data_IF_087874357379
#
_entry.id   IF_087874357379
#
_cell.length_a   1.000
_cell.length_b   1.000
_cell.length_c   1.000
_cell.angle_alpha   90.00
_cell.angle_beta   90.00
_cell.angle_gamma   90.00
#
_symmetry.space_group_name_H-M   'P 1'
#
loop_
_entity.id
_entity.type
_entity.pdbx_description
1 polymer ?
#
# COMPACT_ATOMS: atom_id res chain seq x y z
N UNK A 1 1.67 -19.52 9.60
CA UNK A 1 1.79 -18.64 9.04
C UNK A 1 1.53 -17.43 9.13
N UNK A 2 2.24 -16.24 9.20
CA UNK A 2 2.00 -14.65 9.95
C UNK A 2 1.78 -13.53 8.80
N UNK A 3 0.94 -13.04 9.59
CA UNK A 3 0.68 -11.87 8.32
C UNK A 3 1.00 -10.51 9.60
N UNK A 4 1.75 -9.59 8.86
CA UNK A 4 2.24 -7.98 9.27
C UNK A 4 1.79 -6.94 8.23
N UNK A 5 1.56 -6.02 9.60
CA UNK A 5 1.75 -4.23 7.89
C UNK A 5 2.09 -3.56 9.05
N UNK A 6 3.03 -3.92 10.27
CA UNK A 6 3.91 -2.88 10.73
C UNK A 6 5.11 -2.45 10.37
N UNK A 7 4.91 -2.01 9.04
CA UNK A 7 5.75 -0.72 8.41
C UNK A 7 5.18 0.32 7.63
N UNK A 8 5.83 0.89 6.57
CA UNK A 8 5.60 2.28 6.07
C UNK A 8 4.48 2.13 5.39
N UNK A 9 3.35 2.79 5.35
CA UNK A 9 1.66 2.74 4.44
C UNK A 9 1.24 1.37 4.22
N UNK A 10 1.63 0.44 5.86
CA UNK A 10 1.00 -0.41 6.56
C UNK A 10 -0.46 -0.08 6.78
N UNK A 11 -1.51 -1.39 6.48
CA UNK A 11 -2.82 -1.12 6.66
C UNK A 11 -3.25 -2.87 6.31
N UNK A 12 -3.45 -3.33 7.83
CA UNK A 12 -4.43 -4.19 8.07
C UNK A 12 -4.98 -4.56 9.26
N UNK A 13 -5.61 -5.23 9.71
CA UNK A 13 -6.12 -6.05 10.97
C UNK A 13 -6.09 -7.29 10.64
N UNK A 14 -5.88 -8.35 11.33
CA UNK A 14 -5.90 -10.01 11.27
C UNK A 14 -7.11 -10.39 11.99
N UNK A 15 -8.34 -11.04 11.62
CA UNK A 15 -9.41 -10.98 12.35
C UNK A 15 -8.66 -12.80 12.51
N UNK A 16 -8.38 -13.12 11.55
CA UNK A 16 -8.07 -14.96 11.99
C UNK A 16 -7.25 -15.05 10.85
N UNK A 17 -6.04 -16.04 10.67
CA UNK A 17 -4.90 -16.17 10.13
C UNK A 17 -4.07 -17.60 10.59
N UNK A 18 -4.95 -18.95 10.68
CA UNK A 18 -4.47 -19.90 11.31
C UNK A 18 -5.02 -21.01 10.09
N UNK A 19 -5.34 -20.83 9.17
CA UNK A 19 -5.71 -21.33 8.16
C UNK A 19 -5.91 -20.84 6.31
N UNK A 20 -4.66 -21.19 5.69
CA UNK A 20 -4.21 -20.69 4.61
C UNK A 20 -5.62 -20.83 3.77
N UNK A 21 -6.65 -21.51 3.58
CA UNK A 21 -7.98 -21.25 2.93
C UNK A 21 -8.99 -20.51 3.28
N UNK A 22 -8.92 -20.17 4.39
CA UNK A 22 -9.89 -18.98 4.98
C UNK A 22 -8.92 -17.91 5.83
N UNK A 23 -8.25 -17.35 5.09
CA UNK A 23 -7.89 -15.65 5.88
C UNK A 23 -8.72 -14.96 6.17
N UNK A 24 -8.97 -14.14 7.05
CA UNK A 24 -9.57 -13.30 7.52
C UNK A 24 -9.05 -11.80 8.43
N UNK A 25 -9.48 -10.80 7.05
CA UNK A 25 -9.14 -9.58 7.31
C UNK A 25 -10.01 -8.58 7.33
N UNK A 26 -9.76 -7.36 7.98
CA UNK A 26 -10.15 -5.96 7.94
C UNK A 26 -9.71 -5.11 7.70
N UNK A 27 -9.71 -3.88 6.95
CA UNK A 27 -9.43 -2.68 6.54
C UNK A 27 -8.98 -2.07 7.70
N UNK A 28 -8.30 -1.39 8.49
CA UNK A 28 -8.16 -0.09 9.42
C UNK A 28 -8.63 0.88 8.58
N UNK A 29 -9.60 1.76 9.53
CA UNK A 29 -10.18 2.59 9.37
C UNK A 29 -8.45 4.27 9.48
N UNK A 30 -8.69 5.10 8.31
CA UNK A 30 -7.42 6.27 8.54
C UNK A 30 -8.06 6.76 9.75
N UNK A 31 -6.39 7.20 10.37
CA UNK A 31 -6.27 7.86 11.61
C UNK A 31 -7.21 9.36 11.62
N UNK A 32 -8.15 9.28 12.64
CA UNK A 32 -8.63 10.45 13.12
C UNK A 32 -10.30 10.35 11.86
N UNK A 33 -10.34 9.38 11.17
CA UNK A 33 -11.47 9.25 10.04
C UNK A 33 -11.99 8.06 10.04
N UNK A 34 -13.15 7.65 9.72
CA UNK A 34 -14.52 7.29 9.23
C UNK A 34 -14.02 6.20 7.48
N UNK A 35 -13.07 7.33 6.89
CA UNK A 35 -12.66 6.56 5.67
C UNK A 35 -11.76 5.55 5.72
N UNK A 36 -11.63 4.28 4.68
CA UNK A 36 -10.77 3.21 4.45
C UNK A 36 -10.93 2.99 3.41
N UNK A 37 -10.20 2.28 2.58
CA UNK A 37 -9.76 1.96 1.18
C UNK A 37 -8.56 0.80 1.32
N UNK A 38 -7.59 1.63 1.23
CA UNK A 38 -6.28 1.47 1.38
C UNK A 38 -6.03 -0.11 2.38
N UNK A 39 -5.17 -0.82 1.98
CA UNK A 39 -4.81 -2.17 2.41
C UNK A 39 -3.33 -1.81 2.22
N UNK A 40 -2.54 -2.23 2.65
CA UNK A 40 -1.42 -2.86 2.74
C UNK A 40 -0.21 -3.90 3.73
N UNK A 41 0.04 -5.32 3.62
CA UNK A 41 0.59 -6.30 4.12
C UNK A 41 1.29 -6.90 3.51
N UNK A 42 1.97 -7.56 4.42
CA UNK A 42 2.72 -8.76 3.78
C UNK A 42 2.33 -10.14 4.82
N UNK A 43 2.49 -11.07 3.83
CA UNK A 43 2.05 -12.57 4.06
C UNK A 43 3.66 -13.54 4.25
N UNK A 44 3.66 -14.05 5.51
CA UNK A 44 4.95 -15.22 5.66
C UNK A 44 3.80 -16.47 5.56
N UNK A 45 3.96 -17.25 4.53
CA UNK A 45 3.28 -18.44 3.82
C UNK A 45 3.78 -19.70 3.73
N UNK A 46 3.54 -20.55 3.33
CA UNK A 46 4.01 -21.66 2.78
C UNK A 46 3.83 -21.92 1.21
N UNK A 47 5.30 -22.13 0.15
CA UNK A 47 5.12 -22.11 -1.04
C UNK A 47 4.53 -23.01 -1.96
N UNK A 48 3.97 -22.76 -3.12
CA UNK A 48 3.12 -24.08 -4.00
C UNK A 48 1.47 -24.20 -3.01
N UNK A 49 1.46 -23.08 -1.83
CA UNK A 49 0.03 -23.51 -1.25
C UNK A 49 -0.47 -22.38 -1.62
N UNK A 50 -1.87 -22.62 -2.00
CA UNK A 50 -3.13 -21.80 -2.55
C UNK A 50 -3.35 -21.04 -1.17
N UNK A 51 -3.41 -19.41 -0.67
CA UNK A 51 -3.70 -18.50 0.31
C UNK A 51 -5.17 -17.85 0.03
N UNK A 52 -6.01 -18.19 0.85
CA UNK A 52 -7.56 -17.16 0.48
C UNK A 52 -7.45 -16.58 1.50
N UNK A 53 -7.65 -15.03 1.18
CA UNK A 53 -7.87 -13.84 2.08
C UNK A 53 -8.80 -12.98 1.43
N UNK A 54 -9.88 -13.30 2.62
CA UNK A 54 -11.31 -12.23 2.86
C UNK A 54 -11.01 -11.11 3.37
N UNK A 55 -11.36 -9.72 3.08
CA UNK A 55 -11.33 -8.66 3.44
C UNK A 55 -12.70 -8.51 3.92
N UNK A 56 -13.42 -8.71 4.94
CA UNK A 56 -14.43 -8.74 5.76
C UNK A 56 -15.35 -7.25 5.41
N UNK A 57 -14.79 -6.40 5.93
CA UNK A 57 -15.39 -5.05 5.63
C UNK A 57 -14.94 -4.16 4.80
N UNK A 58 -14.87 -4.70 3.30
CA UNK A 58 -14.67 -4.30 2.02
C UNK A 58 -15.99 -3.60 1.17
N UNK A 59 -16.95 -4.00 1.57
CA UNK A 59 -18.97 -3.56 0.93
C UNK A 59 -19.14 -2.10 2.22
N UNK A 60 -18.00 -1.81 3.03
CA UNK A 60 -18.57 -0.98 3.77
C UNK A 60 -17.58 -0.05 4.10
N UNK A 61 -16.33 0.07 2.98
CA UNK A 61 -15.30 0.88 2.61
C UNK A 61 -15.59 2.42 2.25
N UNK A 62 -14.91 3.13 1.58
CA UNK A 62 -15.46 4.65 1.39
C UNK A 62 -15.44 4.57 -0.04
N UNK A 63 -15.23 3.89 -1.48
CA UNK A 63 -15.95 3.05 -2.49
C UNK A 63 -16.05 1.66 -2.68
N UNK A 64 -17.23 1.08 -1.78
CA UNK A 64 -17.51 -0.32 -2.53
C UNK A 64 -17.30 -0.75 -3.64
N UNK A 65 -18.08 0.64 -4.75
CA UNK A 65 -18.60 -0.04 -5.97
C UNK A 65 -16.74 0.06 -6.70
N UNK A 66 -15.50 0.70 -6.27
CA UNK A 66 -14.43 0.25 -6.77
C UNK A 66 -13.57 -0.64 -6.85
N UNK A 67 -14.51 -2.11 -6.19
CA UNK A 67 -14.08 -3.21 -5.41
C UNK A 67 -14.50 -4.16 -7.32
N UNK A 68 -15.67 -3.88 -7.91
CA UNK A 68 -16.00 -4.30 -9.06
C UNK A 68 -14.65 -4.46 -10.20
N UNK A 69 -14.61 -5.66 -10.74
CA UNK A 69 -13.34 -5.66 -11.86
C UNK A 69 -11.78 -5.31 -11.19
N UNK A 70 -11.80 -4.97 -9.89
CA UNK A 70 -11.02 -4.47 -9.27
C UNK A 70 -9.87 -6.33 -9.19
N UNK A 71 -8.45 -5.94 -9.28
CA UNK A 71 -7.60 -7.23 -8.99
C UNK A 71 -6.22 -6.43 -8.06
N UNK A 72 -5.94 -7.02 -6.94
CA UNK A 72 -4.91 -6.44 -6.04
C UNK A 72 -3.58 -6.52 -6.21
N UNK A 73 -3.26 -5.86 -5.85
CA UNK A 73 -1.27 -5.56 -6.42
C UNK A 73 -0.59 -6.65 -5.23
N UNK A 74 0.21 -7.29 -5.60
CA UNK A 74 1.18 -8.35 -5.12
C UNK A 74 2.66 -7.89 -5.54
N UNK A 75 3.60 -8.63 -4.46
CA UNK A 75 4.85 -8.30 -4.79
C UNK A 75 5.79 -9.22 -4.14
N UNK A 76 6.64 -9.86 -4.75
CA UNK A 76 8.03 -10.71 -3.69
C UNK A 76 9.05 -9.19 -2.85
N UNK A 77 9.55 -9.03 -3.87
CA UNK A 77 10.62 -7.74 -3.57
C UNK A 77 10.34 -6.58 -3.66
N UNK A 78 9.06 -6.15 -3.52
CA UNK A 78 8.78 -4.81 -3.29
C UNK A 78 8.97 -3.92 -4.87
N UNK A 79 9.53 -4.64 -5.69
CA UNK A 79 9.81 -3.75 -6.98
C UNK A 79 9.00 -4.11 -7.70
N UNK A 80 9.03 -5.07 -7.91
CA UNK A 80 8.26 -5.78 -9.21
C UNK A 80 6.74 -6.18 -8.58
N UNK A 81 5.48 -5.48 -9.18
CA UNK A 81 4.56 -5.86 -8.79
C UNK A 81 3.33 -5.72 -9.70
N UNK A 82 2.26 -6.99 -9.29
CA UNK A 82 2.09 -7.72 -10.01
C UNK A 82 0.12 -7.52 -9.67
N UNK A 83 -0.45 -8.06 -10.59
CA UNK A 83 -2.14 -8.58 -10.21
C UNK A 83 -2.34 -9.57 -10.46
N UNK A 84 -3.30 -10.22 -8.57
CA UNK A 84 -3.60 -11.12 -8.17
C UNK A 84 -4.92 -11.41 -8.44
N UNK A 85 -5.88 -12.95 -8.73
CA UNK A 85 -6.99 -12.97 -9.17
C UNK A 85 -7.61 -12.72 -7.21
N UNK A 86 -9.14 -11.52 -7.95
CA UNK A 86 -9.56 -11.03 -6.88
C UNK A 86 -11.03 -10.62 -7.24
N UNK A 87 -11.76 -11.12 -6.13
CA UNK A 87 -13.40 -10.98 -6.57
C UNK A 87 -14.21 -10.40 -5.06
N UNK A 88 -14.84 -9.46 -5.76
CA UNK A 88 -15.52 -8.83 -5.14
C UNK A 88 -17.11 -9.05 -4.97
N UNK A 89 -17.69 -9.75 -4.17
CA UNK A 89 -19.03 -10.24 -3.69
C UNK A 89 -20.18 -9.33 -3.81
N UNK A 90 -19.72 -8.44 -3.46
CA UNK A 90 -20.89 -7.21 -2.77
C UNK A 90 -20.68 -6.96 -1.30
N UNK A 91 -20.05 -7.42 -0.41
CA UNK A 91 -19.53 -7.46 0.81
C UNK A 91 -18.21 -7.79 1.23
N UNK A 92 -17.60 -8.98 0.47
CA UNK A 92 -16.25 -9.27 1.18
C UNK A 92 -15.33 -9.31 -0.19
N UNK A 93 -14.49 -8.90 -0.43
CA UNK A 93 -13.12 -8.47 -1.39
C UNK A 93 -12.38 -9.90 -0.84
N UNK A 94 -12.17 -10.91 -1.73
CA UNK A 94 -11.42 -12.15 -1.82
C UNK A 94 -10.46 -12.14 -2.66
N UNK A 95 -9.15 -12.32 -2.19
CA UNK A 95 -7.65 -12.38 -3.25
C UNK A 95 -7.55 -14.42 -2.66
N UNK A 96 -6.98 -15.14 -4.12
CA UNK A 96 -6.40 -16.04 -4.11
C UNK A 96 -5.49 -15.90 -4.49
N UNK A 97 -4.06 -16.75 -4.11
CA UNK A 97 -2.74 -16.44 -4.77
C UNK A 97 -2.32 -17.63 -4.03
N UNK A 98 -1.71 -18.58 -5.25
CA UNK A 98 -0.47 -19.69 -4.75
C UNK A 98 1.09 -19.43 -4.62
N UNK A 99 1.31 -19.27 -3.21
CA UNK A 99 2.54 -18.64 -3.07
C UNK A 99 3.80 -19.29 -4.28
N UNK A 100 5.09 -18.60 -4.74
CA UNK A 100 5.70 -18.50 -5.72
C UNK A 100 7.09 -18.73 -4.60
N UNK A 101 6.98 -17.82 -3.02
CA UNK A 101 8.03 -17.79 -2.58
C UNK A 101 7.12 -17.74 -0.68
N UNK A 102 8.13 -17.86 0.04
CA UNK A 102 7.58 -17.54 1.69
C UNK A 102 7.28 -16.36 2.14
N UNK A 103 7.48 -15.00 1.41
CA UNK A 103 6.63 -14.23 1.77
C UNK A 103 6.30 -13.31 0.48
N UNK A 104 5.49 -12.69 0.49
CA UNK A 104 4.92 -11.84 -0.57
C UNK A 104 3.85 -10.71 -0.02
N UNK A 105 4.67 -9.41 -0.47
CA UNK A 105 3.44 -8.22 -0.18
C UNK A 105 1.89 -8.27 -0.82
N UNK A 106 0.77 -7.76 -0.23
CA UNK A 106 -0.69 -7.61 -0.79
C UNK A 106 -0.58 -5.70 -0.62
N UNK A 107 -1.06 -5.15 -1.83
CA UNK A 107 -1.93 -3.70 -1.73
C UNK A 107 -2.82 -3.34 -2.62
N UNK A 108 -3.11 -2.05 -2.39
CA UNK A 108 -4.77 -1.91 -2.80
C UNK A 108 -4.02 -1.07 -4.40
N UNK A 109 -2.95 -0.44 -4.39
CA UNK A 109 -1.78 -0.07 -5.61
C UNK A 109 -0.28 -0.48 -5.05
N UNK A 110 0.65 -0.02 -5.96
CA UNK A 110 1.97 -0.03 -5.52
C UNK A 110 2.56 0.88 -4.61
N UNK A 111 2.64 0.51 -3.86
CA UNK A 111 3.62 1.55 -2.57
C UNK A 111 4.68 2.46 -2.79
N UNK A 112 4.41 3.93 -2.62
CA UNK A 112 5.32 4.92 -2.61
C UNK A 112 5.57 5.18 -1.39
N UNK A 113 7.16 4.68 -0.87
CA UNK A 113 7.85 4.65 0.60
C UNK A 113 8.15 6.03 0.82
N UNK A 114 7.66 6.60 2.00
CA UNK A 114 8.76 7.59 2.62
C UNK A 114 9.95 7.73 2.42
N UNK A 115 10.67 6.65 2.51
CA UNK A 115 12.26 6.53 2.10
C UNK A 115 12.59 6.69 0.69
N UNK A 116 11.65 6.21 -0.49
CA UNK A 116 11.60 6.44 -1.80
C UNK A 116 11.44 7.91 -1.85
N UNK A 117 10.21 8.70 -1.27
CA UNK A 117 10.06 9.93 -1.38
C UNK A 117 11.64 10.85 -1.13
N UNK A 118 12.44 10.05 0.13
CA UNK A 118 13.58 11.14 0.35
C UNK A 118 14.56 11.08 -0.45
N UNK A 119 15.11 9.78 -0.92
CA UNK A 119 15.46 9.29 -2.03
C UNK A 119 15.61 10.22 -3.45
N UNK A 120 14.33 10.42 -3.32
CA UNK A 120 13.93 11.07 -4.83
C UNK A 120 13.77 12.69 -4.13
N UNK A 121 14.06 13.43 -3.35
CA UNK A 121 14.05 14.88 -2.86
C UNK A 121 15.82 15.07 -2.74
N UNK A 122 16.28 14.24 -2.16
CA UNK A 122 17.95 14.26 -2.26
C UNK A 122 18.64 14.04 -3.42
N UNK A 123 17.95 12.76 -4.34
CA UNK A 123 18.61 12.94 -6.07
C UNK A 123 17.76 14.19 -6.57
N UNK A 124 17.17 14.62 -6.71
CA UNK A 124 17.00 16.04 -7.46
C UNK A 124 17.52 17.18 -6.83
N UNK A 125 17.70 17.13 -5.79
CA UNK A 125 18.48 18.68 -5.54
C UNK A 125 19.68 18.87 -5.56
N UNK A 126 20.39 17.41 -6.48
CA UNK A 126 21.73 17.11 -6.95
C UNK A 126 22.00 18.13 -8.19
N UNK A 127 21.05 18.72 -8.94
CA UNK A 127 20.65 18.95 -10.19
C UNK A 127 21.16 20.89 -10.00
N UNK A 128 21.99 21.41 -10.67
CA UNK A 128 22.03 22.49 -10.73
C UNK A 128 20.65 23.44 -11.34
N UNK A 129 19.65 22.69 -11.51
CA UNK A 129 18.83 23.61 -11.88
C UNK A 129 17.29 23.44 -10.85
N UNK A 130 17.97 22.68 -10.22
CA UNK A 130 16.66 22.45 -8.53
C UNK A 130 17.25 23.26 -7.27
N UNK A 131 16.39 24.44 -7.35
CA UNK A 131 16.50 24.69 -5.98
C UNK A 131 15.58 23.65 -4.96
N UNK A 132 15.59 22.69 -3.69
CA UNK A 132 15.19 22.72 -2.74
C UNK A 132 14.67 23.49 -1.60
N UNK A 133 13.18 23.94 -1.25
CA UNK A 133 12.83 24.72 -0.45
C UNK A 133 11.80 23.95 0.68
N UNK A 134 12.06 23.96 1.82
CA UNK A 134 11.58 23.36 2.83
C UNK A 134 10.21 23.81 3.09
N UNK A 135 9.05 24.26 3.12
CA UNK A 135 7.75 24.89 3.31
C UNK A 135 7.39 24.80 4.75
N UNK A 136 7.98 23.91 5.83
CA UNK A 136 6.98 23.30 7.20
C UNK A 136 7.35 22.21 7.27
N UNK A 137 6.46 21.83 8.17
CA UNK A 137 6.60 20.18 8.51
C UNK A 137 4.43 20.04 8.64
N UNK A 138 4.47 18.39 8.41
CA UNK A 138 3.10 18.19 8.66
C UNK A 138 2.94 17.85 10.21
N UNK A 139 1.57 17.58 10.33
CA UNK A 139 0.89 17.23 11.94
C UNK A 139 2.54 16.45 12.34
N UNK A 140 3.10 15.43 11.76
CA UNK A 140 3.31 14.78 12.64
C UNK A 140 4.88 14.91 12.44
N UNK A 141 5.43 16.08 11.90
CA UNK A 141 6.67 16.79 12.45
C UNK A 141 7.25 16.14 10.79
N UNK A 142 6.78 15.64 9.88
CA UNK A 142 7.48 15.02 8.52
C UNK A 142 7.64 16.16 7.45
N UNK A 143 8.78 16.64 6.40
CA UNK A 143 8.87 17.73 6.08
C UNK A 143 8.01 17.64 4.61
N UNK A 144 7.78 18.89 4.79
CA UNK A 144 6.68 19.29 3.29
C UNK A 144 7.92 20.18 1.90
N UNK A 145 8.27 19.03 1.16
CA UNK A 145 9.32 19.68 0.27
C UNK A 145 9.19 20.52 -0.96
N UNK A 146 9.14 21.30 -1.67
CA UNK A 146 9.38 22.29 -3.11
C UNK A 146 10.63 22.05 -3.18
N UNK A 147 10.43 21.43 -4.53
CA UNK A 147 11.16 21.33 -5.68
C UNK A 147 11.15 22.47 -6.42
N UNK A 148 11.77 23.07 -7.15
CA UNK A 148 11.53 24.69 -7.87
C UNK A 148 12.26 24.10 -9.01
N UNK A 149 12.21 24.38 -10.14
CA UNK A 149 12.83 23.54 -11.56
C UNK A 149 12.97 24.32 -12.28
N UNK A 150 14.36 25.24 -12.79
CA UNK A 150 14.84 25.93 -13.49
C UNK A 150 15.86 27.09 -13.65
N UNK A 151 15.25 28.19 -14.37
CA UNK A 151 16.27 29.08 -14.05
C UNK A 151 15.95 30.19 -13.39
N UNK A 152 16.99 31.36 -13.05
CA UNK A 152 16.18 32.46 -12.21
C UNK A 152 15.95 33.50 -13.13
N UNK A 153 14.78 33.67 -13.39
CA UNK A 153 14.64 34.85 -14.72
C UNK A 153 13.78 36.10 -13.33
N UNK A 154 13.85 37.41 -14.00
CA UNK A 154 12.67 38.64 -13.71
C UNK A 154 11.78 38.46 -13.86
N UNK A 155 11.30 38.12 -15.14
CA UNK A 155 9.78 37.70 -15.38
C UNK A 155 9.34 36.54 -15.04
N UNK A 156 9.43 36.22 -13.56
CA UNK A 156 8.91 34.98 -13.08
C UNK A 156 9.20 34.78 -11.43
#
# INVERSE_FOLDING_TARGET
MLITAQFDSGNIDILEAADPENIRLSIRKDNQSDFYQWFHFKLYGEAGVEHVMHIENAGHSAYPDGWKDYYAVASYDRDVWFRVPTEFDGKTLTIRHELDQESCYYAYFTPYSYERHQDLIQWAQQSTLCEHVLLGQTLDGRDMNLLVIGEQSEEK
#
